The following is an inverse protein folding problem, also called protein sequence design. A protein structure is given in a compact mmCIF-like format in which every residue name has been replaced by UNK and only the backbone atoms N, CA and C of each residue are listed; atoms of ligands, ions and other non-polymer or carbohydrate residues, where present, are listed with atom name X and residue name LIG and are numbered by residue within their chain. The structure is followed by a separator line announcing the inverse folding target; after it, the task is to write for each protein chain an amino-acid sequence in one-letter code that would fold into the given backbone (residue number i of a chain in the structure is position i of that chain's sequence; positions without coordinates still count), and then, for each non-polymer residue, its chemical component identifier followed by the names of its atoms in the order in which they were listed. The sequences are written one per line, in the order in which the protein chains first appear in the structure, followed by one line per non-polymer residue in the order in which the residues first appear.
data_IF_553712314018
#
_entry.id   IF_553712314018
#
_cell.length_a   1.000
_cell.length_b   1.000
_cell.length_c   1.000
_cell.angle_alpha   90.00
_cell.angle_beta   90.00
_cell.angle_gamma   90.00
#
_symmetry.space_group_name_H-M   'P 1'
#
loop_
_entity.id
_entity.type
_entity.pdbx_description
1 polymer ?
#
# COMPACT_ATOMS: atom_id res chain seq x y z
N UNK A 1 22.17 1.42 42.56
CA UNK A 1 21.51 1.19 41.84
C UNK A 1 21.64 2.36 40.75
N UNK A 2 22.08 2.29 39.91
CA UNK A 2 22.24 3.45 38.72
C UNK A 2 20.90 2.86 37.56
N UNK A 3 20.47 4.25 37.88
CA UNK A 3 19.08 4.05 36.66
C UNK A 3 19.32 3.84 35.52
N UNK A 4 18.70 2.94 34.31
CA UNK A 4 19.02 2.74 33.37
C UNK A 4 18.68 4.44 32.84
N UNK A 5 19.97 4.79 31.36
CA UNK A 5 20.07 5.82 30.77
C UNK A 5 19.28 5.71 29.53
N UNK A 6 18.07 6.60 29.66
CA UNK A 6 17.13 6.58 28.76
C UNK A 6 17.55 6.77 26.85
N UNK A 7 19.42 6.97 27.24
CA UNK A 7 20.03 7.08 25.73
C UNK A 7 20.11 5.93 25.21
N UNK A 8 20.33 5.06 25.69
CA UNK A 8 20.49 3.55 25.51
C UNK A 8 19.30 2.78 24.14
N UNK A 9 17.86 2.95 25.17
CA UNK A 9 17.27 2.75 23.84
C UNK A 9 16.64 3.50 22.92
N UNK A 10 16.94 4.53 22.76
CA UNK A 10 16.60 5.64 22.02
C UNK A 10 17.52 5.39 21.07
N UNK A 11 18.81 5.15 20.84
CA UNK A 11 19.93 5.44 20.46
C UNK A 11 19.42 3.64 19.32
N UNK A 12 19.11 3.01 20.11
CA UNK A 12 18.68 1.13 19.57
C UNK A 12 17.54 1.57 18.57
N UNK A 13 16.65 2.44 18.87
CA UNK A 13 15.35 2.57 18.10
C UNK A 13 15.52 3.30 16.61
N UNK A 14 16.72 4.51 17.44
CA UNK A 14 17.46 5.05 16.19
C UNK A 14 17.76 4.53 15.02
N UNK A 15 18.98 3.52 15.75
CA UNK A 15 19.71 2.86 14.81
C UNK A 15 19.42 1.65 14.07
N UNK A 16 17.82 0.99 14.36
CA UNK A 16 16.97 0.06 14.09
C UNK A 16 16.07 0.37 12.94
N UNK A 17 15.48 2.05 12.96
CA UNK A 17 14.82 2.34 12.44
C UNK A 17 15.82 2.94 11.03
N UNK A 18 17.03 3.64 11.54
CA UNK A 18 18.20 3.96 10.33
C UNK A 18 18.05 2.94 9.19
N UNK A 19 18.38 1.83 9.59
CA UNK A 19 18.76 0.14 9.12
C UNK A 19 17.84 -0.15 8.31
N UNK A 20 16.14 0.12 8.90
CA UNK A 20 15.00 -0.20 8.16
C UNK A 20 14.86 0.66 6.97
N UNK A 21 15.29 2.10 7.37
CA UNK A 21 15.18 3.35 5.72
C UNK A 21 15.85 2.56 4.89
N UNK A 22 17.33 2.56 5.17
CA UNK A 22 18.26 1.67 4.39
C UNK A 22 17.70 0.60 3.38
N UNK A 23 17.23 -0.59 4.24
CA UNK A 23 16.97 -1.66 3.12
C UNK A 23 16.25 -1.63 2.37
N UNK A 24 14.81 -0.23 2.92
CA UNK A 24 13.33 0.09 2.35
C UNK A 24 13.80 0.48 0.88
N UNK A 25 14.52 1.74 1.30
CA UNK A 25 15.58 2.62 0.37
C UNK A 25 16.25 1.73 -0.46
N UNK A 26 16.88 0.79 -0.50
CA UNK A 26 17.93 0.12 -1.52
C UNK A 26 16.72 -1.10 -2.43
N UNK A 27 15.65 -1.54 -1.92
CA UNK A 27 14.64 -2.42 -2.49
C UNK A 27 13.94 -1.51 -3.98
N UNK A 28 13.69 -0.13 -3.14
CA UNK A 28 12.88 0.80 -3.59
C UNK A 28 13.71 1.15 -5.09
N UNK A 29 15.21 1.57 -4.33
CA UNK A 29 16.24 1.98 -5.43
C UNK A 29 16.50 1.18 -6.54
N UNK A 30 16.24 -0.02 -6.52
CA UNK A 30 16.43 -1.38 -7.52
C UNK A 30 15.70 -1.31 -8.09
N UNK A 31 14.25 -1.36 -7.44
CA UNK A 31 12.67 -1.40 -8.39
C UNK A 31 13.08 -0.12 -9.17
N UNK A 32 13.39 1.14 -9.05
CA UNK A 32 12.89 2.37 -9.81
C UNK A 32 14.55 2.16 -11.20
N UNK A 33 15.62 1.50 -10.62
CA UNK A 33 16.40 1.76 -11.53
C UNK A 33 16.38 0.44 -12.70
N UNK A 34 15.49 -0.84 -12.42
CA UNK A 34 15.15 -1.96 -12.95
C UNK A 34 14.55 -1.45 -14.56
N UNK A 35 13.77 -0.74 -14.43
CA UNK A 35 14.20 -0.37 -16.13
C UNK A 35 15.33 -0.07 -16.77
N UNK A 36 15.80 0.42 -16.50
CA UNK A 36 17.25 0.80 -17.11
C UNK A 36 18.21 -0.31 -16.69
N UNK A 37 18.46 -0.97 -16.05
CA UNK A 37 19.53 -2.64 -16.20
C UNK A 37 18.51 -3.38 -17.31
N UNK A 38 17.33 -3.64 -16.78
CA UNK A 38 16.87 -4.35 -18.05
C UNK A 38 16.99 -3.98 -19.58
N UNK A 39 17.19 -2.72 -20.34
CA UNK A 39 17.61 -2.30 -21.41
C UNK A 39 19.33 -2.80 -21.76
N UNK A 40 19.86 -3.34 -20.82
CA UNK A 40 21.43 -3.52 -20.75
C UNK A 40 21.32 -5.22 -21.13
N UNK A 41 20.22 -6.14 -20.21
CA UNK A 41 20.21 -7.38 -19.83
C UNK A 41 19.41 -7.73 -21.06
N UNK A 42 19.86 -8.96 -21.93
CA UNK A 42 19.47 -10.04 -23.15
C UNK A 42 18.22 -10.71 -22.57
N UNK A 43 17.73 -10.39 -21.06
CA UNK A 43 16.56 -11.42 -20.72
C UNK A 43 15.21 -10.58 -20.37
N UNK A 44 15.46 -9.08 -21.02
CA UNK A 44 13.66 -8.62 -21.26
C UNK A 44 13.51 -9.22 -22.08
N UNK A 45 13.36 -10.05 -23.08
CA UNK A 45 13.08 -11.04 -23.89
C UNK A 45 12.11 -12.42 -23.28
N UNK A 46 12.84 -12.59 -22.02
CA UNK A 46 13.16 -13.75 -21.38
C UNK A 46 11.60 -13.66 -20.70
N UNK A 47 11.59 -12.09 -20.20
CA UNK A 47 10.43 -12.11 -19.03
C UNK A 47 8.76 -11.81 -19.96
N UNK A 48 8.96 -11.30 -21.23
CA UNK A 48 8.22 -11.12 -22.38
C UNK A 48 7.46 -12.79 -22.41
N UNK A 49 8.77 -13.62 -22.86
CA UNK A 49 8.34 -14.92 -23.43
C UNK A 49 7.55 -15.85 -22.01
N UNK A 50 7.96 -15.42 -20.48
CA UNK A 50 7.74 -15.94 -19.74
C UNK A 50 5.99 -15.65 -19.49
N UNK A 51 5.61 -14.48 -19.76
CA UNK A 51 3.98 -13.93 -20.03
C UNK A 51 3.31 -14.46 -21.32
N UNK A 52 4.12 -14.76 -21.84
CA UNK A 52 3.24 -15.90 -23.24
C UNK A 52 3.34 -17.06 -22.50
N UNK A 53 3.66 -17.72 -21.86
CA UNK A 53 3.94 -19.08 -21.30
C UNK A 53 2.87 -19.55 -20.58
N UNK A 54 1.97 -18.64 -19.82
CA UNK A 54 0.71 -19.02 -18.97
C UNK A 54 -0.03 -19.26 -20.02
N UNK A 55 -0.59 -20.78 -19.61
CA UNK A 55 -1.52 -21.52 -19.91
C UNK A 55 -2.64 -20.80 -20.16
N UNK A 56 -3.68 -20.65 -21.30
CA UNK A 56 -4.66 -20.15 -21.06
C UNK A 56 -6.07 -20.65 -20.19
N UNK A 57 -6.80 -19.82 -19.28
CA UNK A 57 -7.35 -20.35 -18.58
C UNK A 57 -8.47 -21.88 -18.69
N UNK A 58 -8.84 -23.00 -18.36
CA UNK A 58 -9.31 -23.91 -18.79
C UNK A 58 -10.57 -23.85 -19.14
N UNK A 59 -11.28 -23.79 -20.60
CA UNK A 59 -12.37 -23.87 -21.07
C UNK A 59 -13.23 -24.59 -20.31
N UNK A 60 -14.25 -24.22 -19.42
CA UNK A 60 -15.53 -25.16 -18.99
C UNK A 60 -15.78 -25.93 -19.80
N UNK A 61 -16.26 -27.15 -19.51
CA UNK A 61 -17.67 -28.07 -20.27
C UNK A 61 -19.00 -27.94 -19.30
N UNK A 62 -19.57 -27.63 -19.53
CA UNK A 62 -21.03 -27.34 -18.76
C UNK A 62 -21.48 -29.37 -18.95
N UNK A 63 -21.85 -29.83 -17.61
CA UNK A 63 -22.66 -30.67 -17.28
C UNK A 63 -21.85 -32.11 -16.66
N UNK A 64 -22.59 -33.20 -15.83
CA UNK A 64 -23.72 -32.85 -15.78
C UNK A 64 -23.51 -33.85 -14.00
N UNK A 65 -24.60 -34.04 -13.52
CA UNK A 65 -24.78 -34.31 -11.89
C UNK A 65 -24.34 -36.04 -11.42
N UNK A 66 -23.84 -36.41 -10.41
CA UNK A 66 -23.90 -37.88 -10.15
C UNK A 66 -23.06 -37.94 -9.16
N UNK A 67 -23.70 -39.14 -8.08
CA UNK A 67 -23.34 -39.11 -6.83
C UNK A 67 -22.20 -40.50 -6.70
N UNK A 68 -21.74 -40.27 -5.35
CA UNK A 68 -21.35 -41.95 -4.82
C UNK A 68 -19.89 -42.16 -4.48
N UNK A 69 -20.23 -42.15 -2.91
CA UNK A 69 -19.21 -42.91 -1.66
C UNK A 69 -17.66 -43.23 -2.03
N UNK A 70 -17.02 -42.77 -0.78
CA UNK A 70 -16.24 -43.64 0.34
C UNK A 70 -15.23 -44.45 -0.22
N UNK A 71 -13.84 -44.93 0.20
CA UNK A 71 -13.52 -46.13 1.28
C UNK A 71 -11.48 -45.41 0.79
N UNK A 72 -10.93 -45.20 1.76
CA UNK A 72 -9.69 -46.19 2.28
C UNK A 72 -8.27 -45.46 2.27
N UNK A 73 -7.85 -45.72 3.77
CA UNK A 73 -6.71 -44.83 4.32
C UNK A 73 -5.44 -46.60 4.38
N UNK A 74 -4.54 -46.43 4.70
CA UNK A 74 -3.77 -45.56 5.61
C UNK A 74 -1.67 -45.33 5.35
N UNK A 75 -1.26 -44.69 6.49
CA UNK A 75 -0.13 -45.01 6.16
C UNK A 75 0.64 -43.63 6.67
N UNK A 76 0.80 -42.88 8.05
CA UNK A 76 1.67 -43.54 9.50
C UNK A 76 3.08 -42.71 8.97
N UNK A 77 3.16 -41.82 9.31
CA UNK A 77 4.87 -41.95 10.03
C UNK A 77 4.07 -40.84 11.77
N UNK A 78 4.35 -41.18 12.86
CA UNK A 78 3.54 -40.37 14.19
C UNK A 78 4.79 -39.45 14.20
N UNK A 79 4.63 -38.26 15.14
CA UNK A 79 5.29 -38.25 16.37
C UNK A 79 4.78 -36.60 17.16
N UNK A 80 4.68 -36.99 18.67
CA UNK A 80 4.17 -36.80 19.78
C UNK A 80 3.55 -35.32 20.13
N UNK A 81 2.26 -35.65 20.19
CA UNK A 81 1.73 -35.38 21.53
C UNK A 81 2.42 -34.56 22.39
N UNK A 82 2.22 -33.14 23.36
CA UNK A 82 1.93 -32.90 24.18
C UNK A 82 0.83 -32.78 24.71
N UNK A 83 0.16 -33.22 25.74
CA UNK A 83 -0.71 -33.08 26.27
C UNK A 83 -1.18 -32.51 27.52
N UNK A 84 -2.08 -31.46 28.25
CA UNK A 84 -2.08 -30.48 29.37
C UNK A 84 -3.44 -30.65 29.72
N UNK A 85 -4.20 -31.36 29.85
CA UNK A 85 -5.53 -31.24 30.65
C UNK A 85 -5.57 -30.80 31.81
N UNK A 86 -6.36 -29.13 32.26
CA UNK A 86 -6.17 -28.98 33.18
C UNK A 86 -8.00 -28.68 33.19
N UNK A 87 -8.65 -28.87 33.78
CA UNK A 87 -9.77 -29.49 34.34
C UNK A 87 -10.49 -28.42 35.09
N UNK A 88 -11.37 -27.63 34.67
CA UNK A 88 -12.36 -26.74 35.28
C UNK A 88 -13.07 -27.26 36.68
N UNK A 89 -13.23 -27.05 37.55
CA UNK A 89 -14.05 -26.95 38.71
C UNK A 89 -14.96 -26.35 38.45
N UNK A 90 -16.67 -26.37 39.16
CA UNK A 90 -17.76 -26.32 38.72
C UNK A 90 -17.74 -24.99 40.01
N UNK A 91 -17.64 -23.86 40.07
CA UNK A 91 -17.93 -23.04 40.92
C UNK A 91 -19.11 -22.05 40.31
N UNK A 92 -20.34 -22.93 40.30
CA UNK A 92 -21.66 -22.05 40.17
C UNK A 92 -20.94 -20.19 41.29
N UNK A 93 -21.34 -19.17 40.56
CA UNK A 93 -21.00 -17.93 41.09
C UNK A 93 -22.03 -17.42 39.93
N UNK A 94 -23.61 -16.99 40.35
CA UNK A 94 -24.51 -16.24 40.17
C UNK A 94 -23.66 -14.94 39.83
N UNK A 95 -23.14 -14.26 38.77
CA UNK A 95 -22.55 -13.31 38.75
C UNK A 95 -23.53 -12.83 37.47
N UNK A 96 -24.52 -11.86 37.38
CA UNK A 96 -24.89 -11.32 36.34
C UNK A 96 -24.04 -10.40 35.46
N UNK A 97 -22.92 -11.02 34.49
CA UNK A 97 -22.36 -9.99 33.61
C UNK A 97 -23.23 -9.34 32.78
N UNK A 98 -22.79 -7.89 32.85
CA UNK A 98 -23.47 -7.45 31.90
C UNK A 98 -22.88 -7.82 30.56
N UNK A 99 -23.82 -8.48 29.63
CA UNK A 99 -23.70 -8.42 28.62
C UNK A 99 -23.06 -7.62 27.50
N UNK A 100 -21.89 -7.45 26.64
CA UNK A 100 -20.98 -5.92 26.33
C UNK A 100 -22.59 -5.38 25.32
N UNK A 101 -22.36 -4.15 25.78
CA UNK A 101 -23.29 -3.52 25.03
C UNK A 101 -23.45 -3.61 23.68
N UNK A 102 -24.81 -3.68 23.21
CA UNK A 102 -24.54 -3.54 21.62
C UNK A 102 -23.97 -3.03 20.65
N UNK A 103 -24.72 -1.57 21.44
CA UNK A 103 -23.98 -0.33 20.83
C UNK A 103 -22.15 0.35 20.92
N UNK A 104 -21.45 -0.30 21.88
CA UNK A 104 -20.15 -0.68 21.58
C UNK A 104 -19.78 -1.71 20.60
N UNK A 105 -19.97 -2.92 21.18
CA UNK A 105 -19.65 -3.81 19.40
C UNK A 105 -19.99 -3.01 18.13
N UNK A 106 -21.17 -2.55 17.97
CA UNK A 106 -21.34 -1.95 16.96
C UNK A 106 -20.43 -0.70 16.17
N UNK A 107 -19.98 0.21 17.60
CA UNK A 107 -19.56 1.27 17.02
C UNK A 107 -17.72 0.99 17.13
N UNK A 108 -17.15 0.02 17.78
CA UNK A 108 -16.18 -0.71 17.47
C UNK A 108 -15.97 -1.56 16.03
N UNK A 109 -16.72 -2.22 15.66
CA UNK A 109 -17.32 -2.88 14.22
C UNK A 109 -17.27 -1.55 12.88
N UNK A 110 -17.96 -0.50 13.56
CA UNK A 110 -18.12 0.69 12.62
C UNK A 110 -16.55 1.05 12.17
N UNK A 111 -15.62 1.82 13.11
CA UNK A 111 -14.22 2.14 13.35
C UNK A 111 -13.46 1.28 12.64
N UNK A 112 -13.61 -0.05 13.26
CA UNK A 112 -12.62 -1.22 12.21
C UNK A 112 -13.15 -1.05 10.46
N UNK A 113 -13.61 -1.30 10.38
CA UNK A 113 -14.43 -1.34 8.93
C UNK A 113 -13.91 0.09 8.15
N UNK A 114 -13.90 1.33 9.45
CA UNK A 114 -13.83 2.75 8.68
C UNK A 114 -12.11 2.95 8.47
N UNK A 115 -11.58 1.70 9.23
CA UNK A 115 -9.60 1.68 9.01
C UNK A 115 -9.50 0.79 7.46
N UNK A 116 -10.02 -0.40 7.70
CA UNK A 116 -10.23 -1.08 6.43
C UNK A 116 -10.49 -0.12 5.25
N UNK A 117 -11.32 0.24 5.45
CA UNK A 117 -11.86 1.14 4.23
C UNK A 117 -10.93 2.61 3.75
N UNK A 118 -10.04 2.81 5.15
CA UNK A 118 -8.72 3.89 4.77
C UNK A 118 -7.88 3.05 4.19
N UNK A 119 -7.75 1.97 4.45
CA UNK A 119 -6.44 1.01 4.02
C UNK A 119 -6.53 0.68 2.76
N UNK A 120 -7.80 0.33 2.49
CA UNK A 120 -7.66 -0.46 1.05
C UNK A 120 -8.10 0.99 -0.12
N UNK A 121 -8.41 1.55 0.42
CA UNK A 121 -8.81 3.33 -0.50
C UNK A 121 -7.20 4.01 -0.50
N UNK A 122 -6.38 3.91 0.38
CA UNK A 122 -4.52 4.26 0.24
C UNK A 122 -3.70 3.67 -0.43
N UNK A 123 -4.51 1.75 -0.25
CA UNK A 123 -3.84 1.63 -1.10
C UNK A 123 -3.50 1.34 -2.94
N UNK A 124 -5.21 1.56 -2.87
CA UNK A 124 -5.67 1.64 -4.56
C UNK A 124 -4.64 2.64 -5.02
N UNK A 125 -5.16 4.14 -4.41
CA UNK A 125 -4.14 5.54 -4.78
C UNK A 125 -2.51 5.37 -4.58
N UNK A 126 -2.23 4.53 -3.64
CA UNK A 126 -0.47 4.42 -3.97
C UNK A 126 -0.14 3.84 -4.41
N UNK A 127 -0.74 2.53 -4.96
CA UNK A 127 0.02 0.82 -6.06
C UNK A 127 -0.66 1.08 -6.75
N UNK A 128 -1.93 1.65 -7.52
CA UNK A 128 -2.65 1.61 -8.75
C UNK A 128 -2.65 2.89 -9.06
N UNK A 129 -3.47 4.14 -8.43
CA UNK A 129 -3.85 5.35 -9.23
C UNK A 129 -2.14 5.76 -9.48
N UNK A 130 -1.93 6.43 -8.27
CA UNK A 130 -0.49 7.33 -8.22
C UNK A 130 0.59 7.07 -9.67
N UNK A 131 0.98 5.49 -9.02
CA UNK A 131 2.13 4.91 -9.97
C UNK A 131 2.01 5.39 -11.63
N UNK A 132 0.65 5.02 -11.80
CA UNK A 132 0.24 5.05 -13.42
C UNK A 132 0.38 6.05 -14.25
N UNK A 133 -0.11 7.57 -12.88
CA UNK A 133 -0.11 8.90 -13.59
C UNK A 133 1.45 9.55 -13.91
N UNK A 134 2.32 8.88 -13.30
CA UNK A 134 3.50 9.40 -12.32
C UNK A 134 4.30 10.06 -13.58
N UNK A 135 4.55 9.09 -15.22
CA UNK A 135 5.16 10.16 -15.92
C UNK A 135 4.34 10.81 -16.30
N UNK A 136 3.32 11.19 -16.54
CA UNK A 136 2.57 12.11 -17.38
C UNK A 136 2.88 13.02 -16.59
N UNK A 137 2.39 12.89 -14.94
CA UNK A 137 2.14 14.35 -14.39
C UNK A 137 3.75 15.13 -14.75
N UNK A 138 4.54 14.38 -14.44
CA UNK A 138 6.29 14.64 -13.68
C UNK A 138 7.33 15.25 -15.08
N UNK A 139 7.23 14.11 -16.36
CA UNK A 139 7.62 14.52 -17.77
C UNK A 139 7.87 15.83 -17.98
N UNK A 140 6.51 16.26 -17.89
CA UNK A 140 6.21 17.55 -18.79
C UNK A 140 7.10 19.01 -18.55
N UNK A 141 7.33 18.72 -17.37
CA UNK A 141 8.09 19.57 -16.34
C UNK A 141 10.08 18.86 -16.07
N UNK A 142 10.20 18.27 -17.22
CA UNK A 142 11.81 17.87 -17.08
C UNK A 142 11.96 16.06 -16.11
N UNK A 143 12.94 15.71 -16.78
CA UNK A 143 13.20 14.44 -16.12
C UNK A 143 14.06 14.39 -15.10
N UNK A 144 14.49 16.08 -14.29
CA UNK A 144 14.57 15.96 -12.75
C UNK A 144 13.73 15.76 -12.34
N UNK A 145 12.56 16.44 -12.40
CA UNK A 145 11.56 16.25 -11.44
C UNK A 145 10.72 15.55 -11.60
N UNK A 146 10.88 14.32 -12.58
CA UNK A 146 10.68 13.06 -12.50
C UNK A 146 11.28 12.35 -11.77
N UNK A 147 12.84 12.39 -11.49
CA UNK A 147 13.65 11.61 -10.88
C UNK A 147 13.39 12.20 -9.50
N UNK A 148 13.48 13.33 -8.91
CA UNK A 148 13.60 13.82 -8.08
C UNK A 148 11.88 13.28 -7.00
N UNK A 149 10.80 13.51 -7.86
CA UNK A 149 9.51 13.63 -7.26
C UNK A 149 9.41 11.48 -6.82
N UNK A 150 10.15 10.40 -7.70
CA UNK A 150 10.69 9.61 -7.86
C UNK A 150 11.10 8.61 -6.71
N UNK A 151 12.04 9.68 -6.32
CA UNK A 151 12.98 9.38 -5.17
C UNK A 151 12.73 9.89 -3.96
N UNK A 152 12.47 11.26 -3.80
CA UNK A 152 11.99 11.53 -2.55
C UNK A 152 10.81 11.22 -1.77
N UNK A 153 9.96 10.80 -3.03
CA UNK A 153 8.55 10.25 -2.92
C UNK A 153 8.67 9.03 -2.33
N UNK A 154 9.68 8.15 -2.35
CA UNK A 154 10.26 6.59 -2.01
C UNK A 154 10.93 6.54 -0.44
N UNK A 155 11.28 7.86 -0.76
CA UNK A 155 11.66 8.31 0.87
C UNK A 155 10.87 8.73 1.78
N UNK A 156 9.71 9.61 1.70
CA UNK A 156 8.85 9.32 2.12
C UNK A 156 8.02 8.16 3.09
N UNK A 157 7.96 6.83 2.52
CA UNK A 157 7.20 6.09 3.20
C UNK A 157 7.93 5.38 4.42
N UNK A 158 9.62 5.14 4.71
CA UNK A 158 10.29 5.15 5.92
C UNK A 158 10.05 6.23 6.86
N UNK A 159 9.99 7.72 5.93
CA UNK A 159 9.92 9.23 7.04
C UNK A 159 8.55 8.36 7.74
N UNK A 160 7.07 8.76 6.84
CA UNK A 160 6.00 8.27 7.63
C UNK A 160 6.11 6.94 8.59
N UNK A 161 6.63 6.12 8.81
CA UNK A 161 6.80 4.80 9.42
C UNK A 161 7.09 5.66 10.68
N UNK A 162 8.65 6.28 10.36
CA UNK A 162 9.26 6.85 11.97
C UNK A 162 8.19 8.14 12.44
N UNK A 163 7.79 9.03 11.96
CA UNK A 163 6.51 9.53 12.18
C UNK A 163 5.67 8.95 12.88
N UNK A 164 5.33 8.12 12.58
CA UNK A 164 4.10 6.89 13.23
C UNK A 164 4.41 6.69 14.67
N UNK A 165 5.97 6.17 14.42
CA UNK A 165 6.34 5.87 15.92
C UNK A 165 6.68 6.91 16.79
N UNK A 166 6.58 7.98 16.80
CA UNK A 166 7.00 8.92 17.48
C UNK A 166 5.07 9.90 17.82
N UNK A 167 4.48 9.85 16.98
CA UNK A 167 3.06 10.69 17.04
C UNK A 167 2.04 9.49 16.32
N UNK A 168 1.60 8.95 16.89
CA UNK A 168 0.96 8.54 16.20
C UNK A 168 -0.70 9.03 15.99
N UNK A 169 -1.05 9.16 15.05
CA UNK A 169 -3.01 10.00 15.09
C UNK A 169 -3.95 8.93 15.33
N UNK A 170 -4.66 8.72 16.68
CA UNK A 170 -5.36 7.58 16.92
C UNK A 170 -7.27 8.03 16.42
N UNK A 171 -6.94 9.19 16.03
CA UNK A 171 -8.23 9.50 15.86
C UNK A 171 -8.57 9.79 14.34
N UNK A 172 -10.28 9.06 14.41
CA UNK A 172 -10.28 8.46 12.69
C UNK A 172 -10.72 9.39 12.54
N UNK A 173 -11.21 11.17 12.81
CA UNK A 173 -11.51 12.01 11.98
C UNK A 173 -10.36 12.49 12.05
N UNK A 174 -8.82 12.75 12.36
CA UNK A 174 -7.83 12.67 11.97
C UNK A 174 -7.18 12.18 10.91
N UNK A 175 -7.20 11.11 11.12
CA UNK A 175 -7.03 10.17 9.81
C UNK A 175 -8.53 10.57 8.58
N UNK A 176 -8.66 10.89 8.47
CA UNK A 176 -10.03 11.22 7.58
C UNK A 176 -9.34 12.38 6.87
N UNK A 177 -9.29 13.22 7.83
CA UNK A 177 -8.32 14.82 7.64
C UNK A 177 -7.01 14.34 6.72
N UNK A 178 -6.43 13.46 6.94
CA UNK A 178 -5.03 13.07 6.29
C UNK A 178 -5.23 12.95 4.93
N UNK A 179 -5.92 11.74 5.24
CA UNK A 179 -6.55 11.41 3.10
C UNK A 179 -6.82 12.21 3.14
N UNK A 180 -8.28 13.23 3.22
CA UNK A 180 -8.45 14.19 2.07
C UNK A 180 -7.33 15.25 2.03
N UNK A 181 -6.47 15.29 2.80
CA UNK A 181 -5.34 16.43 2.04
C UNK A 181 -4.50 15.62 1.42
N UNK A 182 -4.15 14.18 1.29
CA UNK A 182 -3.79 13.08 0.60
C UNK A 182 -4.44 13.31 -0.81
N UNK A 183 -5.47 13.10 -0.83
CA UNK A 183 -6.66 12.77 -1.76
C UNK A 183 -6.60 14.34 -2.73
N UNK A 184 -6.57 15.50 -2.01
CA UNK A 184 -6.46 16.83 -2.67
C UNK A 184 -5.42 17.03 -3.48
N UNK A 185 -4.24 16.93 -2.73
CA UNK A 185 -2.87 16.25 -3.83
C UNK A 185 -2.53 15.73 -5.24
N UNK A 186 -3.55 14.69 -4.76
CA UNK A 186 -3.28 13.31 -5.71
C UNK A 186 -4.46 13.80 -6.72
N UNK A 187 -5.41 14.60 -6.42
CA UNK A 187 -6.46 15.49 -7.07
C UNK A 187 -5.22 16.05 -8.34
N UNK A 188 -4.85 17.34 -7.74
CA UNK A 188 -4.02 18.06 -8.64
C UNK A 188 -2.68 17.07 -9.26
N UNK A 189 -2.36 16.02 -8.86
CA UNK A 189 -1.49 15.59 -9.82
C UNK A 189 -2.39 14.69 -10.59
N UNK A 190 -3.66 14.22 -10.95
CA UNK A 190 -4.13 13.55 -11.75
C UNK A 190 -4.37 14.83 -12.93
N UNK A 191 -4.85 15.95 -12.10
CA UNK A 191 -5.25 17.03 -13.01
C UNK A 191 -4.37 17.56 -13.98
N UNK A 192 -2.70 17.12 -13.64
CA UNK A 192 -1.69 17.60 -14.66
C UNK A 192 -1.64 16.35 -15.30
N UNK A 193 -1.79 15.06 -15.18
CA UNK A 193 -1.34 13.74 -15.96
C UNK A 193 -2.83 13.89 -16.97
N UNK A 194 -3.57 14.46 -16.91
CA UNK A 194 -5.05 14.84 -17.81
C UNK A 194 -4.23 15.80 -18.88
N UNK A 195 -4.09 17.13 -18.63
CA UNK A 195 -3.41 18.07 -19.25
C UNK A 195 -2.12 18.26 -19.73
N UNK A 196 -1.78 16.97 -19.33
CA UNK A 196 -0.12 16.36 -20.19
C UNK A 196 -0.63 16.22 -21.83
N UNK A 197 -0.11 16.87 -22.67
CA UNK A 197 1.55 17.14 -22.68
C UNK A 197 1.80 19.18 -21.84
N UNK A 198 1.00 19.82 -21.95
CA UNK A 198 0.93 20.91 -21.64
C UNK A 198 0.31 21.50 -19.97
N UNK A 199 0.55 20.62 -19.05
CA UNK A 199 0.10 21.02 -17.67
C UNK A 199 0.87 22.62 -17.41
N UNK A 200 -0.28 23.26 -16.37
CA UNK A 200 -0.01 24.71 -15.68
C UNK A 200 1.52 24.49 -15.64
N UNK A 201 2.24 26.07 -15.85
CA UNK A 201 3.63 26.18 -14.85
C UNK A 201 4.36 25.36 -15.51
N UNK A 202 4.79 24.79 -17.09
CA UNK A 202 5.57 23.92 -17.42
C UNK A 202 6.49 25.43 -17.93
N UNK A 203 8.01 25.04 -17.82
CA UNK A 203 9.17 25.63 -18.01
C UNK A 203 9.35 26.67 -16.90
N UNK A 204 8.30 26.38 -15.80
CA UNK A 204 8.55 27.39 -14.30
C UNK A 204 9.40 26.29 -13.64
N UNK A 205 10.14 27.15 -12.89
CA UNK A 205 10.78 26.92 -11.39
C UNK A 205 9.60 26.74 -10.16
N UNK A 206 9.02 27.07 -10.31
CA UNK A 206 8.12 26.91 -9.75
C UNK A 206 7.02 25.67 -9.88
N UNK A 207 6.95 25.30 -10.93
CA UNK A 207 5.83 24.26 -11.78
C UNK A 207 6.62 22.69 -11.23
N UNK A 208 7.76 22.76 -11.36
CA UNK A 208 9.13 21.73 -10.89
C UNK A 208 9.10 21.66 -9.51
N UNK A 209 9.13 22.63 -8.53
CA UNK A 209 8.92 22.54 -6.98
C UNK A 209 7.31 22.16 -6.73
N UNK A 210 6.36 22.58 -7.18
CA UNK A 210 5.14 22.22 -6.83
C UNK A 210 4.83 20.66 -7.31
N UNK A 211 5.35 20.08 -8.62
CA UNK A 211 5.06 18.90 -8.58
C UNK A 211 5.03 17.86 -7.68
N UNK A 212 6.65 18.30 -7.57
CA UNK A 212 7.90 17.13 -6.78
C UNK A 212 7.16 17.17 -5.65
N UNK A 213 6.72 18.82 -4.68
CA UNK A 213 6.38 18.52 -3.28
C UNK A 213 4.82 17.81 -3.53
N UNK A 214 4.39 17.81 -4.12
CA UNK A 214 2.66 17.70 -4.44
C UNK A 214 2.80 15.95 -4.44
N UNK A 215 3.67 15.21 -5.28
CA UNK A 215 4.27 13.68 -5.14
C UNK A 215 4.54 13.42 -4.00
N UNK A 216 5.98 14.33 -2.61
CA UNK A 216 6.63 13.31 -1.72
C UNK A 216 4.95 13.82 -1.00
N UNK A 217 4.18 14.90 -0.61
CA UNK A 217 3.55 14.73 0.85
C UNK A 217 2.29 13.85 -0.17
N UNK A 218 2.20 13.69 -0.73
CA UNK A 218 0.96 12.86 -1.17
C UNK A 218 1.41 11.08 -0.85
N UNK A 219 2.12 11.01 -1.47
CA UNK A 219 2.50 9.73 -0.92
C UNK A 219 3.35 9.24 0.77
N UNK A 220 3.80 10.48 1.17
CA UNK A 220 3.95 10.74 2.79
C UNK A 220 2.81 10.61 3.46
N UNK A 221 1.67 11.25 3.05
CA UNK A 221 0.56 11.67 3.58
C UNK A 221 0.02 9.61 4.00
N UNK A 222 -0.33 9.65 2.93
CA UNK A 222 -1.28 8.00 2.56
C UNK A 222 -0.37 6.53 3.38
N UNK A 223 1.13 7.05 3.05
CA UNK A 223 1.77 6.03 3.98
C UNK A 223 1.65 6.06 5.50
N UNK A 224 1.60 7.16 5.92
CA UNK A 224 1.18 7.67 7.43
C UNK A 224 -0.13 7.20 7.91
N UNK A 225 -1.05 7.59 6.92
CA UNK A 225 -2.29 6.96 7.30
C UNK A 225 -2.09 5.20 7.13
N UNK A 226 -1.82 5.00 6.15
CA UNK A 226 -1.32 3.02 6.23
C UNK A 226 -1.05 2.74 7.37
N UNK A 227 0.49 3.41 7.78
CA UNK A 227 0.71 2.51 8.88
C UNK A 227 -0.04 3.23 9.98
N UNK A 228 -0.41 3.99 10.16
CA UNK A 228 -1.56 4.49 11.53
C UNK A 228 -2.64 3.83 11.36
N UNK A 229 -3.46 3.33 10.30
CA UNK A 229 -4.82 2.65 10.54
C UNK A 229 -4.17 0.98 10.30
N UNK A 230 -2.85 0.75 10.36
CA UNK A 230 -2.23 -0.69 9.93
C UNK A 230 -2.30 -1.30 11.86
N UNK A 231 -1.81 0.28 12.47
CA UNK A 231 -1.65 -0.14 13.56
C UNK A 231 -2.48 -0.01 14.72
N UNK A 232 -3.58 0.31 14.37
CA UNK A 232 -5.02 0.82 15.05
C UNK A 232 -5.43 -0.49 15.01
N UNK A 233 -5.11 -1.45 13.83
CA UNK A 233 -6.26 -2.53 13.40
C UNK A 233 -5.32 -4.15 14.33
N UNK A 234 -4.04 -4.00 14.32
CA UNK A 234 -3.13 -4.50 15.02
C UNK A 234 -3.77 -5.03 16.21
N UNK A 235 -4.19 -3.42 16.95
CA UNK A 235 -4.61 -3.90 18.52
C UNK A 235 -6.33 -4.95 18.47
N UNK A 236 -6.96 -5.39 17.31
CA UNK A 236 -7.72 -6.09 17.23
C UNK A 236 -7.34 -7.42 17.09
N UNK A 237 -6.06 -8.15 17.09
CA UNK A 237 -5.73 -9.53 16.86
C UNK A 237 -5.38 -9.83 15.81
N UNK A 238 -5.17 -11.37 15.57
CA UNK A 238 -5.12 -12.31 14.30
C UNK A 238 -6.39 -11.61 13.35
N UNK A 239 -7.82 -11.96 13.60
CA UNK A 239 -8.15 -11.15 12.63
C UNK A 239 -8.53 -10.07 11.76
N UNK A 240 -8.38 -9.16 12.39
CA UNK A 240 -8.31 -7.79 12.04
C UNK A 240 -6.70 -7.73 10.93
N UNK A 241 -5.66 -8.34 11.23
CA UNK A 241 -5.03 -8.39 10.48
C UNK A 241 -4.74 -8.91 9.40
N UNK A 242 -5.31 -10.44 9.20
CA UNK A 242 -6.10 -10.98 7.61
C UNK A 242 -6.77 -9.79 7.01
N UNK A 243 -7.99 -8.99 8.14
CA UNK A 243 -8.78 -8.41 6.70
C UNK A 243 -8.02 -7.14 6.85
N UNK A 244 -7.16 -6.68 7.12
CA UNK A 244 -5.63 -5.60 6.81
C UNK A 244 -5.23 -5.97 5.60
N UNK A 245 -4.60 -6.93 5.63
CA UNK A 245 -4.07 -7.64 4.68
C UNK A 245 -4.85 -8.05 3.54
N UNK A 246 -6.28 -8.36 3.30
CA UNK A 246 -7.36 -8.77 2.46
C UNK A 246 -8.04 -7.31 2.06
N UNK A 247 -7.73 -6.17 2.64
CA UNK A 247 -7.76 -4.70 2.38
C UNK A 247 -6.67 -4.10 1.30
N UNK A 248 -5.74 -4.48 2.10
CA UNK A 248 -4.76 -3.99 1.00
C UNK A 248 -4.52 -4.27 -0.28
N UNK A 249 -4.62 -5.74 -0.14
CA UNK A 249 -4.35 -6.73 -1.67
C UNK A 249 -6.10 -5.73 -2.69
N UNK A 250 -7.09 -5.93 -2.14
CA UNK A 250 -8.38 -5.61 -2.29
C UNK A 250 -7.96 -4.34 -3.24
N UNK A 251 -7.91 -3.51 -2.25
CA UNK A 251 -7.14 -1.69 -2.62
C UNK A 251 -6.42 -1.65 -4.19
N UNK A 252 -5.56 -2.49 -3.42
CA UNK A 252 -4.15 -2.54 -4.60
C UNK A 252 -4.53 -2.85 -6.39
N UNK A 253 -5.79 -3.82 -6.00
CA UNK A 253 -6.37 -4.64 -7.23
C UNK A 253 -6.73 -3.41 -8.03
N UNK A 254 -8.26 -3.35 -7.05
CA UNK A 254 -8.99 -1.80 -7.62
C UNK A 254 -8.05 -0.71 -8.15
N UNK A 255 -7.36 -0.14 -7.37
CA UNK A 255 -6.48 0.93 -8.28
C UNK A 255 -6.06 0.47 -9.38
N UNK A 256 -5.47 -0.84 -9.45
CA UNK A 256 -4.81 -1.53 -10.83
C UNK A 256 -6.36 -1.44 -12.15
N UNK A 257 -7.04 -1.89 -11.34
CA UNK A 257 -8.48 -1.70 -12.76
C UNK A 257 -8.89 -0.57 -13.11
N UNK A 258 -8.59 0.34 -12.15
CA UNK A 258 -9.20 1.90 -12.30
C UNK A 258 -8.56 2.46 -13.52
N UNK A 259 -7.28 2.22 -13.13
CA UNK A 259 -5.77 2.56 -14.22
C UNK A 259 -5.65 2.10 -15.80
N UNK A 260 -6.32 0.90 -15.58
CA UNK A 260 -5.53 -0.15 -16.32
C UNK A 260 -6.22 0.57 -17.76
N UNK A 261 -7.92 0.63 -17.87
CA UNK A 261 -8.55 1.14 -19.08
C UNK A 261 -7.87 2.46 -19.65
N UNK A 262 -8.24 3.77 -18.59
CA UNK A 262 -7.68 4.88 -19.39
C UNK A 262 -6.49 4.81 -19.36
N UNK A 263 -4.98 4.12 -18.85
CA UNK A 263 -4.07 4.77 -19.33
C UNK A 263 -3.63 3.49 -20.97
N UNK A 264 -4.18 2.48 -20.86
CA UNK A 264 -3.59 1.21 -21.95
C UNK A 264 -4.85 0.98 -22.68
N UNK A 265 -5.94 1.28 -22.82
CA UNK A 265 -7.02 0.70 -23.84
C UNK A 265 -7.60 2.75 -23.97
N UNK A 266 -7.86 3.51 -23.93
CA UNK A 266 -8.34 4.92 -23.82
C UNK A 266 -7.27 6.00 -24.07
N UNK A 267 -6.32 5.43 -23.79
CA UNK A 267 -4.73 6.11 -23.98
C UNK A 267 -5.24 7.79 -22.84
N UNK A 268 -6.23 7.84 -22.50
CA UNK A 268 -6.69 9.32 -21.74
C UNK A 268 -5.20 9.96 -21.30
N UNK A 269 -4.34 9.50 -21.03
CA UNK A 269 -2.32 10.94 -20.58
C UNK A 269 -1.68 10.39 -21.84
N UNK A 270 -1.38 11.47 -22.40
CA UNK A 270 -0.64 11.62 -23.38
C UNK A 270 1.05 11.86 -22.82
N UNK A 271 1.84 11.28 -22.83
CA UNK A 271 2.91 11.21 -22.16
C UNK A 271 4.02 12.39 -23.21
N UNK A 272 4.67 13.44 -22.95
CA UNK A 272 5.24 14.30 -23.57
C UNK A 272 6.62 14.37 -24.33
N UNK A 273 6.64 14.24 -25.32
CA UNK A 273 8.14 13.79 -25.83
C UNK A 273 8.52 15.66 -26.04
N UNK A 274 9.94 15.83 -25.34
CA UNK A 274 10.66 16.79 -25.37
C UNK A 274 11.18 17.32 -27.01
N UNK A 275 10.97 16.53 -28.24
CA UNK A 275 11.04 17.42 -28.92
C UNK A 275 9.82 17.67 -30.05
N UNK A 276 8.89 16.89 -29.79
CA UNK A 276 7.67 16.81 -31.23
C UNK A 276 6.28 18.36 -30.54
N UNK A 277 6.42 18.16 -29.12
CA UNK A 277 5.42 18.92 -28.54
C UNK A 277 5.46 19.99 -28.01
N UNK A 278 5.78 21.17 -28.72
CA UNK A 278 6.40 22.70 -28.20
C UNK A 278 4.72 23.07 -27.43
N UNK A 279 4.91 23.47 -26.23
CA UNK A 279 4.03 24.28 -25.69
C UNK A 279 3.74 25.50 -26.12
N UNK A 280 3.08 26.03 -26.23
CA UNK A 280 3.15 27.85 -26.48
C UNK A 280 3.35 28.54 -24.86
N UNK A 281 4.39 29.61 -25.06
CA UNK A 281 4.57 29.81 -23.39
C UNK A 281 3.85 31.02 -23.37
#
# INVERSE_FOLDING_TARGET
MAAPTPARPVLTHLLVALFGMGSWAAVNGIWVELPVVVKELPEAAAFQGLLLLLPPPPSVPTGELGSGLQVGAPGAEEEVEESSPLQEPPSQAAGTTPGPDPKAYQLLSARSACLLGLLAATNALTNGVLPAVQSFSCLPYGRLAYHLAVVLGSAANPLACFLAMGVLCRSLAGLGGLSLLGVFCGGYLMALAVLSPCPPLVGTSAGVVLVVLSWVLCLGVFSYVKVAASSLLHGGGRPALLAAGVAIQVGSLLGAVAMFPPTSIYHVFHSRKDCADPCDS
#
